data_IF_754442677702
#
_entry.id   IF_754442677702
#
_cell.length_a   1.000
_cell.length_b   1.000
_cell.length_c   1.000
_cell.angle_alpha   90.00
_cell.angle_beta   90.00
_cell.angle_gamma   90.00
#
_symmetry.space_group_name_H-M   'P 1'
#
loop_
_entity.id
_entity.type
_entity.pdbx_description
1 polymer ?
#
# COMPACT_ATOMS: atom_id res chain seq x y z
N UNK A 1 -6.78 -14.50 2.83
CA UNK A 1 -5.91 -13.88 4.80
C UNK A 1 -6.62 -13.97 5.55
N UNK A 2 -6.73 -14.00 7.19
CA UNK A 2 -7.33 -13.33 8.05
C UNK A 2 -6.87 -12.09 8.01
N UNK A 3 -7.50 -10.78 9.08
CA UNK A 3 -7.10 -9.98 9.44
C UNK A 3 -5.59 -9.79 9.78
N UNK A 4 -6.02 -11.19 11.39
CA UNK A 4 -4.87 -11.44 12.22
C UNK A 4 -3.65 -11.36 11.35
N UNK A 5 -3.00 -12.28 10.01
CA UNK A 5 -2.62 -12.45 9.33
C UNK A 5 -1.33 -11.24 8.47
N UNK A 6 -2.18 -10.15 8.23
CA UNK A 6 -1.73 -9.06 8.12
C UNK A 6 -1.19 -7.78 8.71
N UNK A 7 -2.07 -7.93 9.80
CA UNK A 7 -1.14 -7.22 11.42
C UNK A 7 0.00 -7.74 11.73
N UNK A 8 0.31 -9.00 11.72
CA UNK A 8 1.54 -9.91 12.33
C UNK A 8 2.32 -9.41 11.12
N UNK A 9 2.26 -9.51 9.72
CA UNK A 9 3.27 -8.81 9.02
C UNK A 9 4.23 -7.61 9.18
N UNK A 10 2.65 -6.71 9.11
CA UNK A 10 3.03 -5.37 9.08
C UNK A 10 3.52 -5.14 10.83
N UNK A 11 3.55 -5.64 12.08
CA UNK A 11 4.18 -5.35 13.09
C UNK A 11 5.59 -5.98 13.08
N UNK A 12 5.96 -7.18 12.22
CA UNK A 12 7.54 -7.29 12.16
C UNK A 12 8.08 -6.70 11.41
N UNK A 13 7.23 -5.88 10.23
CA UNK A 13 8.29 -4.82 9.27
C UNK A 13 8.87 -3.98 9.83
N UNK A 14 6.96 -3.53 10.86
CA UNK A 14 7.68 -2.18 11.59
C UNK A 14 9.03 -1.99 12.69
N UNK A 15 8.96 -3.56 13.45
CA UNK A 15 9.87 -3.89 14.41
C UNK A 15 10.95 -4.04 13.86
N UNK A 16 10.95 -4.77 12.67
CA UNK A 16 12.43 -4.80 11.79
C UNK A 16 12.42 -2.95 11.68
N UNK A 17 12.15 -2.11 11.31
CA UNK A 17 12.53 -1.33 10.79
C UNK A 17 12.93 -0.04 12.06
N UNK A 18 12.48 -0.65 13.11
CA UNK A 18 13.09 0.29 14.37
C UNK A 18 14.49 -0.52 14.68
N UNK A 19 15.14 -1.62 14.41
CA UNK A 19 16.18 -2.49 14.70
C UNK A 19 17.16 -1.97 13.47
N UNK A 20 16.83 -1.34 12.05
CA UNK A 20 17.91 -1.21 11.03
C UNK A 20 17.88 0.68 11.45
N UNK A 21 17.29 1.34 12.12
CA UNK A 21 17.22 3.06 12.75
C UNK A 21 18.53 3.00 13.61
N UNK A 22 19.25 1.58 14.39
CA UNK A 22 20.44 1.68 14.92
C UNK A 22 20.54 2.91 16.10
N UNK A 23 19.71 3.56 16.33
CA UNK A 23 19.37 4.46 18.19
C UNK A 23 18.71 5.99 17.02
N UNK A 24 18.89 6.02 15.66
CA UNK A 24 18.34 7.44 15.49
C UNK A 24 17.00 7.63 15.32
N UNK A 25 16.04 8.55 15.70
CA UNK A 25 14.85 8.99 16.07
C UNK A 25 14.33 9.22 14.37
N UNK A 26 13.10 8.01 14.50
CA UNK A 26 12.23 7.85 13.35
C UNK A 26 11.52 9.70 12.74
N UNK A 27 11.51 9.96 11.54
CA UNK A 27 10.46 10.71 10.98
C UNK A 27 9.85 10.25 10.24
N UNK A 28 8.38 10.26 10.29
CA UNK A 28 7.70 10.06 8.65
C UNK A 28 7.01 8.67 8.43
N UNK A 29 6.87 7.98 9.99
CA UNK A 29 6.34 6.50 9.73
C UNK A 29 5.66 6.35 9.30
N UNK A 30 4.19 7.00 9.53
CA UNK A 30 2.88 6.84 8.90
C UNK A 30 2.90 6.82 7.81
N UNK A 31 3.60 8.26 6.91
CA UNK A 31 3.31 7.74 5.65
C UNK A 31 4.15 7.32 4.60
N UNK A 32 5.59 6.87 5.42
CA UNK A 32 6.41 5.64 4.67
C UNK A 32 5.47 4.24 4.68
N UNK A 33 5.31 3.69 6.02
CA UNK A 33 4.17 2.62 5.90
C UNK A 33 3.07 2.68 5.03
N UNK A 34 2.26 3.41 5.36
CA UNK A 34 1.13 3.93 4.65
C UNK A 34 1.49 3.78 2.77
N UNK A 35 2.45 4.40 2.71
CA UNK A 35 3.34 4.54 1.05
C UNK A 35 3.58 3.47 0.71
N UNK A 36 4.26 2.65 1.32
CA UNK A 36 4.56 1.36 1.08
C UNK A 36 3.84 -0.06 0.75
N UNK A 37 2.76 0.23 1.81
CA UNK A 37 1.82 -0.55 1.52
C UNK A 37 0.89 -0.07 0.49
N UNK A 38 0.35 1.20 -0.29
CA UNK A 38 -0.81 1.32 -0.93
C UNK A 38 -0.22 1.01 -2.21
N UNK A 39 1.01 1.33 -2.57
CA UNK A 39 1.80 0.74 -4.10
C UNK A 39 1.65 -0.33 -4.49
N UNK A 40 1.87 -1.59 -3.90
CA UNK A 40 1.94 -3.04 -4.02
C UNK A 40 0.40 -3.70 -4.12
N UNK A 41 -0.31 -2.92 -3.24
CA UNK A 41 -1.93 -3.06 -3.15
C UNK A 41 -2.60 -2.79 -4.67
N UNK A 42 -2.43 -1.62 -5.06
CA UNK A 42 -2.93 -0.95 -6.04
C UNK A 42 -2.46 -1.70 -7.31
N UNK A 43 -0.64 -2.25 -7.39
CA UNK A 43 -0.48 -3.32 -8.59
C UNK A 43 -1.15 -4.22 -8.69
N UNK A 44 -0.94 -5.41 -7.41
CA UNK A 44 -1.50 -6.11 -7.47
C UNK A 44 -3.21 -6.50 -7.89
N UNK A 45 -3.97 -5.71 -7.27
CA UNK A 45 -5.20 -5.76 -7.61
C UNK A 45 -5.43 -4.93 -9.31
N UNK A 46 -4.67 -3.86 -9.70
CA UNK A 46 -4.95 -3.61 -11.34
C UNK A 46 -4.41 -4.75 -12.23
N UNK A 47 -3.40 -5.41 -11.81
CA UNK A 47 -2.83 -6.76 -12.11
C UNK A 47 -4.42 -7.47 -12.85
N UNK A 48 -4.63 -8.03 -11.65
CA UNK A 48 -5.85 -8.89 -11.56
C UNK A 48 -7.18 -8.41 -11.73
N UNK A 49 -7.28 -7.02 -11.93
CA UNK A 49 -8.27 -6.34 -12.59
C UNK A 49 -7.79 -6.03 -14.10
N UNK A 50 -6.50 -6.70 -14.89
CA UNK A 50 -6.57 -7.04 -15.91
C UNK A 50 -6.84 -5.57 -16.73
N UNK A 51 -5.73 -4.62 -15.68
CA UNK A 51 -5.83 -2.61 -16.23
C UNK A 51 -7.50 -2.36 -16.14
N UNK A 52 -8.31 -3.14 -15.81
CA UNK A 52 -9.93 -2.40 -15.44
C UNK A 52 -9.71 -1.58 -14.53
N UNK A 53 -9.78 -0.37 -14.10
CA UNK A 53 -10.01 0.12 -13.59
C UNK A 53 -11.40 0.19 -12.33
N UNK A 54 -12.28 0.31 -13.06
CA UNK A 54 -13.29 0.46 -12.43
C UNK A 54 -13.90 -0.72 -11.84
N UNK A 55 -13.36 -1.82 -12.18
CA UNK A 55 -13.72 -3.16 -11.45
C UNK A 55 -12.65 -3.04 -10.34
N UNK A 56 -11.64 -2.79 -10.73
CA UNK A 56 -10.16 -2.45 -9.27
C UNK A 56 -10.80 -1.90 -8.15
N UNK A 57 -11.33 -0.34 -8.68
CA UNK A 57 -11.78 0.51 -7.83
C UNK A 57 -13.00 -0.03 -6.97
N UNK A 58 -13.94 -0.59 -7.38
CA UNK A 58 -15.14 -1.58 -6.70
C UNK A 58 -14.21 -2.68 -5.90
N UNK A 59 -13.47 -3.21 -6.24
CA UNK A 59 -12.72 -4.52 -5.61
C UNK A 59 -11.92 -3.73 -4.53
N UNK A 60 -11.05 -2.31 -4.59
CA UNK A 60 -10.50 -1.81 -3.42
C UNK A 60 -11.94 -0.74 -2.63
N UNK A 61 -13.13 -0.90 -2.88
CA UNK A 61 -14.04 -0.14 -2.21
C UNK A 61 -13.80 1.15 -2.37
N UNK A 62 -12.93 2.12 -2.91
CA UNK A 62 -12.90 3.68 -3.16
C UNK A 62 -13.64 3.93 -4.76
N UNK A 63 -13.45 5.01 -4.73
CA UNK A 63 -14.09 6.32 -6.16
C UNK A 63 -12.73 5.80 -7.22
N UNK A 64 -13.56 5.33 -7.99
CA UNK A 64 -12.73 5.17 -9.36
C UNK A 64 -11.87 6.31 -9.63
N UNK A 65 -12.33 7.49 -9.45
CA UNK A 65 -11.48 8.52 -9.80
C UNK A 65 -9.96 9.19 -8.36
N UNK A 66 -10.84 8.58 -7.52
CA UNK A 66 -9.52 9.01 -6.08
C UNK A 66 -8.36 7.41 -6.66
N UNK A 67 -8.70 6.04 -6.95
CA UNK A 67 -7.82 5.06 -7.59
C UNK A 67 -6.78 5.69 -8.71
N UNK A 68 -7.72 6.27 -9.93
CA UNK A 68 -6.83 6.45 -10.67
C UNK A 68 -5.79 8.00 -10.32
N UNK A 69 -5.75 8.69 -9.44
CA UNK A 69 -4.93 9.97 -8.56
C UNK A 69 -4.22 9.29 -7.85
N UNK A 70 -4.39 7.83 -7.48
CA UNK A 70 -3.42 7.00 -6.66
C UNK A 70 -2.66 6.22 -7.22
N UNK A 71 -3.16 6.44 -8.75
CA UNK A 71 -2.09 5.12 -9.35
C UNK A 71 -1.19 6.10 -10.64
N UNK A 72 -1.63 7.70 -10.49
CA UNK A 72 -0.32 8.19 -11.26
C UNK A 72 0.46 9.12 -9.71
N UNK A 73 0.32 9.25 -8.57
CA UNK A 73 0.91 9.47 -7.72
C UNK A 73 1.84 8.20 -7.37
N UNK A 74 1.66 6.93 -7.61
CA UNK A 74 2.50 5.86 -7.33
C UNK A 74 3.28 5.63 -8.78
N UNK A 75 2.88 5.85 -9.95
CA UNK A 75 3.55 6.09 -10.97
C UNK A 75 3.33 4.16 -11.64
N UNK A 76 2.27 4.07 -11.45
CA UNK A 76 1.65 2.74 -11.85
C UNK A 76 1.08 2.98 -13.23
N UNK A 77 0.62 4.20 -13.96
CA UNK A 77 -0.20 4.41 -14.63
C UNK A 77 0.41 5.84 -15.42
N UNK A 78 -0.14 5.76 -16.79
CA UNK A 78 0.42 7.23 -17.05
C UNK A 78 -0.82 8.32 -17.25
#
# INVERSE_FOLDING_TARGET
MSKKAIDEVLRASVEQYFKDLRGAEPGGLHALFLGAAEKPLLDVVLRHAEGNQSRAADWLGINRNTLRRKLLDHKLIK
#
